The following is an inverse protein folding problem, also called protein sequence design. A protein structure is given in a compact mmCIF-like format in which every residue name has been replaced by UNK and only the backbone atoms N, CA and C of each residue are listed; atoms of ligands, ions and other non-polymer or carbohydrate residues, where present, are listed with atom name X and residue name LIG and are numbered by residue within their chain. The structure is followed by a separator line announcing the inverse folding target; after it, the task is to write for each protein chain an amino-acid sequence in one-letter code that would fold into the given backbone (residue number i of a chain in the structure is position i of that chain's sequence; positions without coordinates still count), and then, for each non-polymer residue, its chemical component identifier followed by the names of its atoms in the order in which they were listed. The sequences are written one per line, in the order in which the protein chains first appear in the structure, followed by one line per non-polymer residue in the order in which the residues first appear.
data_IF_280058072737
#
_entry.id   IF_280058072737
#
_cell.length_a   1.000
_cell.length_b   1.000
_cell.length_c   1.000
_cell.angle_alpha   90.00
_cell.angle_beta   90.00
_cell.angle_gamma   90.00
#
_symmetry.space_group_name_H-M   'P 1'
#
loop_
_entity.id
_entity.type
_entity.pdbx_description
1 polymer ?
#
# COMPACT_ATOMS: atom_id res chain seq x y z
N UNK A 1 24.05 4.20 -10.24
CA UNK A 1 23.03 3.11 -10.20
C UNK A 1 21.55 3.42 -9.76
N UNK A 2 20.83 2.81 -10.66
CA UNK A 2 19.65 3.64 -10.05
C UNK A 2 18.62 2.35 -9.92
N UNK A 3 17.57 2.84 -9.62
CA UNK A 3 16.44 1.72 -9.59
C UNK A 3 15.16 2.01 -10.61
N UNK A 4 15.89 1.65 -11.72
CA UNK A 4 15.35 1.69 -12.76
C UNK A 4 15.71 1.19 -13.92
N UNK A 5 14.96 0.81 -15.01
CA UNK A 5 15.48 0.69 -16.54
C UNK A 5 15.95 1.32 -17.43
N UNK A 6 16.65 1.04 -18.58
CA UNK A 6 16.36 1.40 -19.54
C UNK A 6 15.32 1.59 -20.67
N UNK A 7 14.47 0.55 -20.50
CA UNK A 7 13.50 0.45 -21.26
C UNK A 7 12.53 1.17 -20.82
N UNK A 8 12.47 1.96 -19.43
CA UNK A 8 11.26 2.99 -18.44
C UNK A 8 11.84 4.15 -18.56
N UNK A 9 13.13 4.66 -18.71
CA UNK A 9 13.87 5.75 -18.66
C UNK A 9 14.73 6.04 -19.26
N UNK A 10 15.40 5.66 -20.77
CA UNK A 10 16.69 5.67 -21.33
C UNK A 10 16.61 7.21 -21.49
N UNK A 11 16.13 8.09 -21.93
CA UNK A 11 16.40 9.59 -22.07
C UNK A 11 16.81 10.46 -20.85
N UNK A 12 16.22 10.06 -19.85
CA UNK A 12 16.75 10.43 -18.52
C UNK A 12 17.89 9.90 -17.92
N UNK A 13 18.63 8.97 -17.85
CA UNK A 13 19.53 7.99 -18.14
C UNK A 13 20.46 8.59 -18.87
N UNK A 14 20.17 8.91 -20.09
CA UNK A 14 21.24 9.50 -21.04
C UNK A 14 21.63 11.00 -20.51
N UNK A 15 20.48 11.38 -20.20
CA UNK A 15 20.52 12.58 -19.78
C UNK A 15 21.65 12.97 -18.32
N UNK A 16 21.49 12.16 -17.32
CA UNK A 16 22.22 12.04 -16.48
C UNK A 16 23.67 11.36 -16.52
N UNK A 17 23.90 10.38 -17.74
CA UNK A 17 25.08 10.02 -17.74
C UNK A 17 26.32 11.46 -18.76
N UNK A 18 25.48 12.66 -19.48
CA UNK A 18 26.06 13.76 -19.80
C UNK A 18 26.07 14.64 -19.25
N UNK A 19 25.54 14.85 -18.00
CA UNK A 19 25.72 15.80 -16.72
C UNK A 19 26.74 15.68 -15.40
N UNK A 20 27.15 13.77 -15.52
CA UNK A 20 27.48 13.54 -14.29
C UNK A 20 29.10 12.90 -14.89
N UNK A 21 29.82 12.91 -14.09
CA UNK A 21 31.41 12.29 -14.14
C UNK A 21 31.77 10.76 -13.52
N UNK A 22 30.30 10.05 -12.96
CA UNK A 22 30.35 9.31 -12.43
C UNK A 22 29.27 8.09 -13.50
N UNK A 23 29.57 6.96 -13.78
CA UNK A 23 29.18 6.18 -14.39
C UNK A 23 27.51 5.90 -13.98
N UNK A 24 26.74 6.02 -14.76
CA UNK A 24 25.08 6.10 -14.70
C UNK A 24 24.64 4.78 -15.14
N UNK A 25 23.39 4.22 -14.68
CA UNK A 25 23.07 2.87 -15.08
C UNK A 25 21.86 2.88 -14.86
N UNK A 26 20.46 2.08 -15.59
CA UNK A 26 19.72 0.87 -14.98
C UNK A 26 20.00 0.02 -14.46
N UNK A 27 19.47 -0.30 -12.97
CA UNK A 27 19.85 -2.00 -12.72
C UNK A 27 18.65 -2.01 -12.34
N UNK A 28 17.32 -1.84 -12.64
CA UNK A 28 16.03 -2.40 -11.77
C UNK A 28 15.29 -2.91 -12.77
N UNK A 29 14.06 -3.61 -12.43
CA UNK A 29 13.68 -3.27 -10.84
C UNK A 29 13.92 -4.29 -9.98
N UNK A 30 14.85 -3.81 -8.95
CA UNK A 30 15.58 -3.89 -7.36
C UNK A 30 14.54 -4.96 -6.33
N UNK A 31 13.92 -6.00 -7.13
CA UNK A 31 12.84 -6.80 -6.54
C UNK A 31 13.93 -7.57 -5.60
N UNK A 32 12.97 -8.57 -4.52
CA UNK A 32 13.70 -9.62 -4.07
C UNK A 32 13.53 -11.08 -5.31
N UNK A 33 14.95 -11.77 -4.89
CA UNK A 33 15.36 -13.09 -5.93
C UNK A 33 14.13 -14.02 -6.28
N UNK A 34 12.90 -13.65 -5.41
CA UNK A 34 11.92 -14.66 -5.12
C UNK A 34 10.98 -14.29 -6.45
N UNK A 35 10.68 -12.65 -6.96
CA UNK A 35 9.62 -12.21 -8.13
C UNK A 35 10.54 -13.24 -8.92
N UNK A 36 11.78 -13.49 -9.54
CA UNK A 36 12.42 -14.06 -11.04
C UNK A 36 12.26 -14.90 -10.57
N UNK A 37 12.45 -15.69 -9.83
CA UNK A 37 12.48 -17.44 -9.66
C UNK A 37 10.57 -18.00 -9.99
N UNK A 38 10.00 -17.16 -10.15
CA UNK A 38 8.58 -17.62 -10.12
C UNK A 38 7.79 -17.35 -11.38
N UNK A 39 8.14 -17.22 -12.13
CA UNK A 39 7.35 -17.39 -13.23
C UNK A 39 5.92 -17.75 -13.70
N UNK A 40 5.95 -18.72 -13.23
CA UNK A 40 4.84 -19.46 -12.89
C UNK A 40 3.73 -19.92 -12.37
N UNK A 41 4.45 -19.77 -10.56
CA UNK A 41 3.40 -19.63 -9.75
C UNK A 41 3.60 -18.45 -8.60
N UNK A 42 2.39 -18.94 -8.38
CA UNK A 42 2.32 -17.92 -7.15
C UNK A 42 2.85 -17.57 -6.05
N UNK A 43 4.07 -16.51 -5.49
CA UNK A 43 4.96 -16.24 -4.58
C UNK A 43 3.89 -15.98 -3.28
N UNK A 44 4.26 -16.52 -2.27
CA UNK A 44 3.65 -16.57 -1.30
C UNK A 44 4.22 -15.25 -0.44
N UNK A 45 3.67 -14.82 0.38
CA UNK A 45 3.92 -13.37 1.48
C UNK A 45 5.10 -13.87 2.27
N UNK A 46 4.82 -15.40 2.68
CA UNK A 46 5.43 -16.23 3.99
C UNK A 46 7.11 -16.32 3.13
N UNK A 47 7.09 -15.97 1.60
CA UNK A 47 8.35 -16.91 0.78
C UNK A 47 9.48 -15.79 0.85
N UNK A 48 8.67 -14.17 0.90
CA UNK A 48 9.13 -12.89 0.65
C UNK A 48 9.75 -12.31 2.18
N UNK A 49 8.81 -12.40 3.06
CA UNK A 49 8.56 -11.79 4.56
C UNK A 49 8.60 -12.69 5.86
N UNK A 50 10.09 -13.17 6.21
CA UNK A 50 10.16 -14.16 7.01
C UNK A 50 9.12 -13.28 8.84
N UNK A 51 8.68 -12.23 8.62
CA UNK A 51 7.96 -11.74 9.56
C UNK A 51 6.24 -12.10 9.60
N UNK A 52 5.63 -13.07 9.66
CA UNK A 52 4.50 -13.03 10.10
C UNK A 52 3.71 -11.60 10.35
N UNK A 53 3.31 -10.64 9.57
CA UNK A 53 2.57 -9.52 9.99
C UNK A 53 0.96 -10.24 10.52
N UNK A 54 0.88 -10.24 11.39
CA UNK A 54 -1.49 -10.80 11.68
C UNK A 54 -2.05 -9.64 11.33
N UNK A 55 -2.43 -9.87 10.31
CA UNK A 55 -3.33 -9.13 9.17
C UNK A 55 -5.04 -9.83 9.81
N UNK A 56 -6.07 -9.11 9.62
CA UNK A 56 -7.54 -9.65 9.57
C UNK A 56 -7.77 -11.06 8.47
N UNK A 57 -7.30 -10.42 7.55
CA UNK A 57 -7.21 -11.44 6.52
C UNK A 57 -6.04 -12.06 6.02
N UNK A 58 -6.29 -13.67 6.38
CA UNK A 58 -5.12 -14.91 5.87
C UNK A 58 -4.47 -14.15 4.17
N UNK A 59 -3.79 -14.53 3.40
CA UNK A 59 -3.02 -14.43 2.36
C UNK A 59 -4.43 -15.84 1.51
N UNK A 60 -4.56 -16.54 2.02
CA UNK A 60 -5.54 -17.82 1.30
C UNK A 60 -7.09 -16.80 1.50
N UNK A 61 -7.52 -16.32 2.27
CA UNK A 61 -8.84 -15.32 2.36
C UNK A 61 -9.13 -14.36 0.92
N UNK A 62 -7.74 -13.52 1.02
CA UNK A 62 -7.54 -12.92 -0.72
C UNK A 62 -7.94 -12.93 -1.76
N UNK A 63 -6.77 -14.06 -1.48
CA UNK A 63 -6.45 -14.95 -2.82
C UNK A 63 -7.91 -15.50 -3.17
N UNK A 64 -9.02 -16.07 -2.70
CA UNK A 64 -10.27 -17.03 -2.20
C UNK A 64 -10.97 -15.60 -2.79
N UNK A 65 -10.81 -14.20 -2.32
CA UNK A 65 -11.65 -13.26 -2.75
C UNK A 65 -11.39 -12.75 -3.85
N UNK A 66 -10.42 -12.47 -4.31
CA UNK A 66 -10.22 -12.04 -6.07
C UNK A 66 -10.32 -13.21 -6.83
N UNK A 67 -10.51 -14.51 -6.33
CA UNK A 67 -10.87 -15.78 -7.70
C UNK A 67 -12.32 -15.47 -7.44
N UNK A 68 -13.22 -15.10 -6.76
CA UNK A 68 -14.52 -14.61 -6.68
C UNK A 68 -14.90 -13.57 -7.65
N UNK A 69 -14.22 -12.95 -7.96
CA UNK A 69 -14.63 -11.51 -9.02
C UNK A 69 -13.53 -11.48 -10.07
N UNK A 70 -14.23 -10.96 -11.59
CA UNK A 70 -13.92 -10.74 -12.80
C UNK A 70 -12.94 -10.88 -13.26
N UNK A 71 -11.61 -11.01 -13.81
CA UNK A 71 -10.57 -11.06 -14.12
C UNK A 71 -10.33 -9.15 -14.67
N UNK A 72 -9.15 -8.40 -13.76
CA UNK A 72 -8.77 -7.41 -14.48
C UNK A 72 -9.96 -6.26 -14.04
N UNK A 73 -10.52 -6.58 -12.72
CA UNK A 73 -12.20 -5.93 -12.72
C UNK A 73 -11.59 -5.34 -10.64
N UNK A 74 -10.73 -5.68 -10.25
CA UNK A 74 -10.60 -5.13 -8.99
C UNK A 74 -9.43 -4.25 -9.02
N UNK A 75 -9.81 -3.30 -8.07
CA UNK A 75 -8.79 -1.92 -8.03
C UNK A 75 -8.06 -2.54 -6.72
N UNK A 76 -6.46 -1.77 -6.71
CA UNK A 76 -5.98 -1.65 -5.69
C UNK A 76 -5.86 -0.41 -4.83
N UNK A 77 -6.25 -0.53 -3.95
CA UNK A 77 -5.61 0.52 -3.37
C UNK A 77 -4.60 0.80 -1.67
N UNK A 78 -3.56 1.87 -2.16
CA UNK A 78 -2.80 1.80 -1.47
C UNK A 78 -1.54 2.82 -1.05
N UNK A 79 -1.59 3.34 -0.67
CA UNK A 79 -0.44 4.34 0.05
C UNK A 79 0.62 3.94 0.40
N UNK A 80 1.02 2.84 0.83
CA UNK A 80 2.27 2.25 1.32
C UNK A 80 2.40 2.18 2.49
N UNK A 81 3.67 2.13 3.34
CA UNK A 81 3.83 2.46 4.85
C UNK A 81 4.47 3.40 5.28
N UNK A 82 4.49 4.60 4.32
CA UNK A 82 4.85 5.75 4.98
C UNK A 82 4.29 6.94 4.96
N UNK A 83 3.41 7.25 3.89
CA UNK A 83 2.55 8.17 3.85
C UNK A 83 1.24 7.80 3.39
N UNK A 84 0.12 8.76 4.27
CA UNK A 84 -1.31 8.12 3.60
C UNK A 84 -2.06 9.87 3.71
N UNK A 85 -3.49 9.29 3.17
CA UNK A 85 -4.40 10.41 3.16
C UNK A 85 -4.76 11.42 4.98
N UNK A 86 -5.22 12.49 4.58
CA UNK A 86 -5.01 12.80 5.86
C UNK A 86 -6.92 12.74 6.38
N UNK A 87 -7.22 13.05 7.59
CA UNK A 87 -8.19 12.57 8.34
C UNK A 87 -9.84 13.24 7.12
N UNK A 88 -9.28 14.35 6.70
CA UNK A 88 -10.00 15.23 5.78
C UNK A 88 -10.65 14.21 4.46
N UNK A 89 -9.07 13.20 3.79
CA UNK A 89 -9.36 13.13 2.72
C UNK A 89 -9.84 11.37 2.61
N UNK A 90 -9.71 10.97 3.73
CA UNK A 90 -10.19 9.57 3.88
C UNK A 90 -11.60 9.19 3.48
N UNK A 91 -12.87 10.13 3.94
CA UNK A 91 -13.99 9.97 3.63
C UNK A 91 -14.61 10.12 2.54
N UNK A 92 -13.12 11.11 1.84
CA UNK A 92 -13.87 10.93 0.48
C UNK A 92 -13.26 10.00 -0.81
N UNK A 93 -12.52 9.68 0.05
CA UNK A 93 -11.83 8.55 -0.67
C UNK A 93 -12.84 7.04 -0.55
N UNK A 94 -13.48 7.01 0.25
CA UNK A 94 -14.10 5.68 0.96
C UNK A 94 -15.54 6.13 0.31
N UNK A 95 -16.14 7.60 -0.20
CA UNK A 95 -17.22 7.28 -0.93
C UNK A 95 -17.01 7.08 -1.74
N UNK A 96 -15.96 7.60 -2.56
CA UNK A 96 -15.94 7.76 -4.11
C UNK A 96 -15.40 5.84 -4.41
N UNK A 97 -15.33 5.22 -3.70
CA UNK A 97 -14.91 3.31 -3.26
C UNK A 97 -16.04 3.13 -3.62
N UNK A 98 -17.05 3.79 -2.48
CA UNK A 98 -18.52 3.09 -2.53
C UNK A 98 -18.98 3.14 -3.69
N UNK A 99 -19.13 4.36 -4.50
CA UNK A 99 -19.69 5.18 -5.73
C UNK A 99 -19.13 4.48 -7.19
N UNK A 100 -17.95 3.93 -6.88
CA UNK A 100 -17.27 3.45 -7.74
C UNK A 100 -17.82 1.63 -7.23
N UNK A 101 -18.71 1.20 -8.86
CA UNK A 101 -19.52 0.37 -8.63
C UNK A 101 -18.84 -1.10 -9.23
N UNK A 102 -17.55 -1.02 -9.16
CA UNK A 102 -16.30 -2.44 -9.19
C UNK A 102 -16.07 -2.73 -8.00
N UNK A 103 -15.37 -3.99 -7.72
CA UNK A 103 -14.43 -4.93 -7.03
C UNK A 103 -13.71 -3.78 -6.49
N UNK A 104 -13.28 -3.47 -4.94
CA UNK A 104 -12.09 -2.98 -4.59
C UNK A 104 -11.31 -3.51 -3.70
N UNK A 105 -10.27 -3.90 -3.45
CA UNK A 105 -9.41 -3.86 -2.39
C UNK A 105 -8.51 -2.27 -1.71
N UNK A 106 -8.60 -1.97 -0.03
CA UNK A 106 -8.25 -0.97 0.06
C UNK A 106 -7.65 -1.26 1.58
N UNK A 107 -6.32 -0.84 0.94
CA UNK A 107 -5.23 -1.45 2.62
C UNK A 107 -5.54 0.17 3.08
N UNK A 108 -5.31 0.32 4.63
CA UNK A 108 -5.83 1.37 5.53
C UNK A 108 -4.65 1.18 6.41
N UNK A 109 -4.21 2.02 6.70
CA UNK A 109 -2.74 2.33 7.82
C UNK A 109 -3.28 1.77 9.00
N UNK A 110 -2.15 1.53 9.78
CA UNK A 110 -2.34 1.56 11.74
C UNK A 110 -2.46 2.83 11.65
N UNK A 111 -3.29 3.61 12.31
CA UNK A 111 -2.90 4.71 12.89
C UNK A 111 -3.30 5.93 11.35
N UNK A 112 -4.13 5.51 10.56
CA UNK A 112 -4.97 6.42 9.65
C UNK A 112 -4.90 7.68 9.92
N UNK A 113 -4.32 8.34 9.50
CA UNK A 113 -4.84 10.08 9.18
C UNK A 113 -4.29 10.81 10.78
N UNK A 114 -4.61 9.79 12.06
CA UNK A 114 -3.41 10.56 13.11
C UNK A 114 -1.61 10.84 12.53
N UNK A 115 -1.53 12.42 12.95
CA UNK A 115 -0.67 12.91 12.50
C UNK A 115 0.85 11.88 13.25
N UNK A 116 1.22 11.19 12.76
CA UNK A 116 2.62 10.40 13.34
C UNK A 116 3.61 11.91 13.18
N UNK A 117 3.82 12.96 14.09
CA UNK A 117 5.00 13.73 13.97
C UNK A 117 6.45 13.01 13.76
N UNK A 118 7.13 13.02 12.70
CA UNK A 118 8.03 11.85 12.28
C UNK A 118 9.52 13.05 12.77
N UNK A 119 9.52 13.09 13.99
CA UNK A 119 10.78 12.68 14.42
C UNK A 119 11.10 14.58 14.87
N UNK A 120 10.70 15.43 15.68
CA UNK A 120 11.96 15.86 16.74
C UNK A 120 11.46 15.91 17.68
N UNK A 121 12.51 15.21 18.97
CA UNK A 121 12.48 15.11 20.17
C UNK A 121 12.18 16.01 20.76
N UNK A 122 11.25 15.82 21.02
CA UNK A 122 9.94 16.44 22.26
C UNK A 122 9.49 15.53 23.21
N UNK A 123 9.62 14.94 24.17
CA UNK A 123 8.51 14.45 25.21
C UNK A 123 7.45 15.39 25.62
N UNK A 124 6.66 16.09 24.54
CA UNK A 124 5.29 16.47 24.79
C UNK A 124 4.31 15.58 25.22
N UNK A 125 3.90 15.74 26.08
CA UNK A 125 3.03 15.37 27.03
C UNK A 125 2.01 14.85 26.61
N UNK A 126 1.21 13.71 26.51
CA UNK A 126 0.08 13.81 25.70
C UNK A 126 -0.90 14.15 26.73
N UNK A 127 -2.02 15.35 25.99
CA UNK A 127 -3.04 15.61 27.10
C UNK A 127 -4.19 14.36 26.76
N UNK A 128 -4.31 14.61 28.45
CA UNK A 128 -5.13 13.22 29.12
C UNK A 128 -6.65 13.06 28.14
N UNK A 129 -6.95 14.05 27.57
CA UNK A 129 -8.68 14.04 27.43
C UNK A 129 -9.34 13.66 25.85
N UNK A 130 -8.02 13.61 24.90
CA UNK A 130 -8.74 13.42 23.83
C UNK A 130 -8.09 12.63 23.21
N UNK A 131 -8.12 11.33 22.79
CA UNK A 131 -8.31 10.78 22.24
C UNK A 131 -8.64 10.77 20.75
N UNK A 132 -7.43 10.78 19.74
CA UNK A 132 -7.79 11.24 18.68
C UNK A 132 -7.87 10.00 17.73
N UNK A 133 -9.10 9.55 17.59
CA UNK A 133 -9.69 8.73 16.95
C UNK A 133 -9.14 8.27 15.62
N UNK A 134 -8.43 7.85 15.20
CA UNK A 134 -7.78 7.72 13.80
C UNK A 134 -9.11 7.29 12.82
N UNK A 135 -8.99 7.16 11.60
CA UNK A 135 -9.58 6.65 10.73
C UNK A 135 -10.30 5.47 10.35
N UNK A 136 -9.15 4.39 11.13
CA UNK A 136 -9.89 3.23 10.67
C UNK A 136 -11.29 2.76 11.66
N UNK A 137 -11.61 3.33 12.56
CA UNK A 137 -13.15 3.03 13.18
C UNK A 137 -14.18 3.23 12.45
N UNK A 138 -13.54 4.58 11.22
CA UNK A 138 -15.02 4.09 10.46
C UNK A 138 -14.60 3.03 9.27
N UNK A 139 -13.70 2.93 9.28
CA UNK A 139 -13.40 2.34 7.93
C UNK A 139 -14.24 0.56 8.00
N UNK A 140 -15.00 0.45 9.39
CA UNK A 140 -15.97 -0.80 9.55
C UNK A 140 -17.61 -0.27 9.26
N UNK A 141 -17.52 1.21 9.41
CA UNK A 141 -18.82 1.29 8.46
C UNK A 141 -18.42 0.89 6.59
N UNK A 142 -17.42 1.52 6.40
CA UNK A 142 -17.08 1.29 4.76
C UNK A 142 -17.61 -0.37 4.72
N UNK A 143 -16.50 -1.05 5.15
CA UNK A 143 -16.91 -2.69 4.99
C UNK A 143 -18.48 -3.12 5.07
N UNK A 144 -19.28 -2.43 5.78
CA UNK A 144 -21.03 -2.29 5.81
C UNK A 144 -21.30 -1.73 4.36
N UNK A 145 -20.64 -0.91 3.77
CA UNK A 145 -21.30 -0.37 2.97
C UNK A 145 -20.52 -0.64 1.65
N UNK A 146 -20.12 -1.33 1.48
CA UNK A 146 -18.97 -1.96 -0.13
C UNK A 146 -19.55 -3.46 -0.22
N UNK A 147 -19.74 -3.88 1.24
CA UNK A 147 -20.56 -5.47 0.92
C UNK A 147 -19.56 -6.54 0.34
N UNK A 148 -19.88 -7.32 -0.46
CA UNK A 148 -19.63 -8.18 -0.97
C UNK A 148 -18.17 -7.70 -2.31
N UNK A 149 -18.78 -6.25 -2.42
CA UNK A 149 -17.60 -6.25 -3.57
C UNK A 149 -16.43 -4.86 -2.63
N UNK A 150 -16.05 -4.69 -1.52
CA UNK A 150 -15.25 -4.44 -0.80
C UNK A 150 -14.33 -5.52 0.16
N UNK A 151 -13.00 -5.22 -0.27
CA UNK A 151 -12.27 -5.93 0.77
C UNK A 151 -11.44 -4.69 1.45
N UNK A 152 -11.26 -4.80 3.11
CA UNK A 152 -10.57 -3.60 3.30
C UNK A 152 -9.30 -4.49 4.10
N UNK A 153 -8.22 -4.17 4.47
CA UNK A 153 -7.06 -4.64 4.59
C UNK A 153 -6.37 -3.80 6.18
N UNK A 154 -6.22 -4.17 6.57
CA UNK A 154 -5.08 -3.25 8.14
C UNK A 154 -4.18 -3.55 7.35
N UNK A 155 -3.52 -2.08 7.05
CA UNK A 155 -1.66 -2.52 6.61
C UNK A 155 -1.34 -2.42 7.30
N UNK A 156 0.01 -3.39 7.67
CA UNK A 156 1.07 -3.25 9.32
C UNK A 156 2.30 -3.03 8.68
N UNK A 157 2.92 -1.77 9.52
CA UNK A 157 3.82 -1.26 9.05
C UNK A 157 5.27 -2.23 10.38
#
# INVERSE_FOLDING_TARGET
MFNTCDDLERPFIDYLTNQIVVPVGGVGPLLPEQYWKSSDSLIHDRQIREHKRQSKNSEDDVIQWLNSKPRRCVRYVSFGSEVGPTMEEYPHLANALVELTRPFIWVIQPGAGVLVHIGVGDSGRADPGDPKEGYFPHGLELDSKAGERGLIIEGRC
#
